data_IF_869055388398
#
_entry.id   IF_869055388398
#
_cell.length_a   1.000
_cell.length_b   1.000
_cell.length_c   1.000
_cell.angle_alpha   90.00
_cell.angle_beta   90.00
_cell.angle_gamma   90.00
#
_symmetry.space_group_name_H-M   'P 1'
#
loop_
_entity.id
_entity.type
_entity.pdbx_description
1 polymer ?
#
# COMPACT_ATOMS: atom_id res chain seq x y z
N UNK A 1 7.68 -13.33 9.95
CA UNK A 1 8.01 -12.33 9.18
C UNK A 1 8.84 -12.58 8.00
N UNK A 2 8.89 -12.25 7.12
CA UNK A 2 9.22 -11.71 5.70
C UNK A 2 10.02 -10.67 5.75
N UNK A 3 11.40 -10.54 5.21
CA UNK A 3 12.33 -9.78 4.80
C UNK A 3 12.72 -9.77 3.72
N UNK A 4 12.96 -8.51 2.70
CA UNK A 4 13.31 -8.83 1.76
C UNK A 4 14.69 -7.74 0.79
N UNK A 5 15.61 -7.90 2.18
CA UNK A 5 16.42 -6.64 2.01
C UNK A 5 15.84 -5.17 2.45
N UNK A 6 17.08 -4.62 1.99
CA UNK A 6 16.90 -3.23 2.17
C UNK A 6 17.98 -2.30 1.24
N UNK A 7 17.44 -1.10 0.70
CA UNK A 7 18.35 -0.11 -0.37
C UNK A 7 18.49 0.61 0.74
N UNK A 8 18.42 0.94 2.04
CA UNK A 8 19.26 1.85 2.56
C UNK A 8 20.96 1.06 3.22
N UNK A 9 22.46 1.79 2.23
CA UNK A 9 23.43 1.15 2.39
C UNK A 9 23.59 1.62 3.93
N UNK A 10 23.21 2.57 4.64
CA UNK A 10 24.22 2.45 6.09
C UNK A 10 23.97 1.38 7.05
N UNK A 11 22.31 0.92 6.49
CA UNK A 11 21.61 -0.18 7.65
C UNK A 11 22.26 -1.57 7.05
N UNK A 12 22.71 -1.68 5.54
CA UNK A 12 23.52 -2.84 5.59
C UNK A 12 24.79 -3.36 6.01
N UNK A 13 25.73 -1.92 6.46
CA UNK A 13 27.14 -1.59 6.87
C UNK A 13 26.76 -2.09 8.42
N UNK A 14 25.66 -1.46 8.91
CA UNK A 14 25.53 -1.59 10.56
C UNK A 14 25.50 -2.99 11.26
N UNK A 15 26.35 -3.12 11.87
CA UNK A 15 26.86 -4.82 12.79
C UNK A 15 25.38 -4.95 13.40
N UNK A 16 24.48 -3.98 13.82
CA UNK A 16 23.78 -4.02 15.14
C UNK A 16 22.33 -4.10 13.72
N UNK A 17 22.17 -3.66 12.59
CA UNK A 17 21.00 -4.11 11.50
C UNK A 17 20.06 -5.45 12.36
N UNK A 18 19.51 -5.39 12.66
CA UNK A 18 18.07 -6.70 12.72
C UNK A 18 17.43 -7.32 11.26
N UNK A 19 17.51 -6.29 10.52
CA UNK A 19 17.22 -6.75 9.10
C UNK A 19 18.16 -7.94 8.19
N UNK A 20 17.44 -8.31 7.33
CA UNK A 20 18.26 -8.69 5.87
C UNK A 20 19.50 -7.87 5.46
N UNK A 21 20.69 -7.90 5.25
CA UNK A 21 21.63 -7.08 4.96
C UNK A 21 21.52 -6.81 3.91
N UNK A 22 21.29 -7.20 3.15
CA UNK A 22 21.15 -6.88 1.45
C UNK A 22 20.51 -6.31 1.03
N UNK A 23 20.81 -5.69 -0.74
CA UNK A 23 20.20 -4.90 -1.60
C UNK A 23 18.70 -5.79 -1.34
N UNK A 24 17.63 -4.93 -1.77
CA UNK A 24 16.43 -5.38 -1.45
C UNK A 24 15.75 -5.90 -3.24
N UNK A 25 15.37 -7.24 -2.81
CA UNK A 25 15.09 -7.63 -3.75
C UNK A 25 13.79 -7.11 -4.24
N UNK A 26 13.69 -7.02 -5.74
CA UNK A 26 12.72 -6.46 -6.68
C UNK A 26 12.51 -7.14 -7.92
N UNK A 27 11.94 -6.99 -8.83
CA UNK A 27 11.51 -7.23 -10.07
C UNK A 27 10.25 -8.72 -9.75
N UNK A 28 10.77 -9.43 -10.88
CA UNK A 28 9.46 -10.48 -10.95
C UNK A 28 9.54 -12.02 -9.71
N UNK A 29 11.25 -11.96 -9.48
CA UNK A 29 11.73 -12.57 -8.18
C UNK A 29 10.61 -12.26 -6.35
N UNK A 30 10.87 -10.68 -6.32
CA UNK A 30 10.03 -10.23 -5.39
C UNK A 30 8.48 -10.75 -6.01
N UNK A 31 7.88 -10.43 -7.01
CA UNK A 31 6.32 -11.12 -7.08
C UNK A 31 6.27 -12.07 -6.67
N UNK A 32 6.69 -13.12 -7.55
CA UNK A 32 7.03 -14.70 -7.00
C UNK A 32 7.22 -14.58 -5.14
N UNK A 33 7.79 -14.45 -4.68
CA UNK A 33 7.55 -14.30 -3.10
C UNK A 33 6.27 -13.72 -2.88
N UNK A 34 6.35 -12.52 -3.07
CA UNK A 34 4.58 -12.31 -2.88
C UNK A 34 3.39 -13.55 -2.86
N UNK A 35 3.40 -14.06 -4.61
CA UNK A 35 2.82 -14.88 -4.53
C UNK A 35 2.44 -16.47 -3.62
N UNK A 36 3.97 -16.86 -3.27
CA UNK A 36 4.13 -17.81 -2.60
C UNK A 36 3.39 -17.58 -1.45
N UNK A 37 3.46 -16.12 -0.73
CA UNK A 37 3.46 -15.66 0.70
C UNK A 37 1.36 -15.71 0.38
N UNK A 38 0.98 -15.07 -0.72
CA UNK A 38 -0.64 -15.20 -0.93
C UNK A 38 -1.49 -16.07 -0.80
N UNK A 39 -0.27 -17.15 -1.60
CA UNK A 39 -1.27 -18.67 -1.47
C UNK A 39 -1.03 -19.47 -0.82
N UNK A 40 -0.14 -19.37 0.32
CA UNK A 40 0.59 -19.64 1.73
C UNK A 40 -0.89 -19.24 2.46
N UNK A 41 -1.36 -17.95 2.33
CA UNK A 41 -2.16 -17.18 3.53
C UNK A 41 -3.40 -18.02 3.41
N UNK A 42 -3.80 -18.06 2.14
CA UNK A 42 -5.50 -18.36 1.83
C UNK A 42 -5.60 -19.64 2.18
N UNK A 43 -4.30 -20.35 1.79
CA UNK A 43 -4.65 -22.10 2.19
C UNK A 43 -4.46 -22.39 3.62
N UNK A 44 -3.88 -21.65 4.63
CA UNK A 44 -3.80 -21.77 5.81
C UNK A 44 -4.85 -20.62 6.70
N UNK A 45 -5.45 -19.83 6.17
CA UNK A 45 -6.28 -19.08 6.72
C UNK A 45 -7.76 -18.54 5.40
N UNK A 46 -8.63 -19.03 5.61
CA UNK A 46 -10.00 -19.20 4.96
C UNK A 46 -10.72 -17.86 5.23
N UNK A 47 -10.74 -17.35 4.20
CA UNK A 47 -11.58 -16.03 4.16
C UNK A 47 -10.58 -15.14 5.12
N UNK A 48 -9.54 -14.70 4.97
CA UNK A 48 -8.54 -13.91 5.85
C UNK A 48 -8.20 -12.65 4.65
N UNK A 49 -8.67 -11.29 5.56
CA UNK A 49 -8.65 -9.54 4.62
C UNK A 49 -6.94 -9.80 4.52
N UNK A 50 -6.22 -9.69 3.48
CA UNK A 50 -4.97 -9.04 3.54
C UNK A 50 -4.60 -7.69 3.14
N UNK A 51 -4.22 -7.16 4.41
CA UNK A 51 -4.26 -5.26 4.06
C UNK A 51 -2.93 -5.58 3.77
N UNK A 52 -2.32 -4.82 2.80
CA UNK A 52 -0.92 -4.77 1.59
C UNK A 52 -0.58 -2.97 2.59
N UNK A 53 0.57 -2.60 2.92
CA UNK A 53 0.72 -1.82 3.49
C UNK A 53 2.37 -0.97 3.35
N UNK A 54 2.69 0.00 3.32
CA UNK A 54 4.38 0.59 2.99
C UNK A 54 4.80 -0.12 1.66
N UNK A 55 4.34 -0.39 1.01
CA UNK A 55 4.72 -0.92 -0.09
C UNK A 55 4.87 0.35 -1.16
N UNK A 56 6.58 0.59 -1.66
CA UNK A 56 6.39 1.36 -2.65
C UNK A 56 5.63 1.19 -3.48
N UNK A 57 5.18 3.22 -4.29
CA UNK A 57 4.45 2.87 -5.38
C UNK A 57 4.46 2.18 -6.55
N UNK A 58 5.17 1.84 -7.47
CA UNK A 58 5.01 1.18 -8.15
C UNK A 58 4.82 -0.71 -8.16
N UNK A 59 5.11 -1.06 -6.44
CA UNK A 59 4.52 -2.47 -6.36
C UNK A 59 3.45 -2.42 -5.37
N UNK A 60 3.07 -1.51 -5.07
CA UNK A 60 1.88 -1.19 -4.12
C UNK A 60 0.66 -1.15 -5.50
N UNK A 61 0.64 -1.04 -6.71
CA UNK A 61 -0.60 -0.58 -7.92
C UNK A 61 -0.46 -2.32 -8.39
N UNK A 62 1.14 -2.51 -8.42
CA UNK A 62 1.30 -4.04 -9.26
C UNK A 62 0.67 -4.93 -8.20
N UNK A 63 0.22 -5.07 -7.27
CA UNK A 63 0.10 -6.46 -6.25
C UNK A 63 -0.83 -5.95 -6.02
N UNK A 64 -1.68 -4.59 -6.15
CA UNK A 64 -2.97 -4.06 -5.62
C UNK A 64 -3.94 -4.65 -7.35
N UNK A 65 -3.21 -4.47 -8.27
CA UNK A 65 -4.06 -4.98 -9.48
C UNK A 65 -3.80 -6.63 -9.75
N UNK A 66 -2.69 -7.21 -9.22
CA UNK A 66 -2.72 -8.76 -9.04
C UNK A 66 -3.55 -9.35 -8.61
N UNK A 67 -4.18 -8.80 -7.15
CA UNK A 67 -5.02 -9.46 -6.64
C UNK A 67 -6.33 -8.70 -6.07
N UNK A 68 -6.59 -7.97 -6.35
CA UNK A 68 -7.79 -7.37 -6.29
C UNK A 68 -9.06 -8.02 -6.50
N UNK A 69 -9.15 -8.70 -7.41
CA UNK A 69 -10.12 -9.66 -7.77
C UNK A 69 -10.16 -10.63 -7.84
N UNK A 70 -9.05 -11.66 -7.30
CA UNK A 70 -9.00 -12.70 -7.08
C UNK A 70 -9.05 -13.06 -5.55
N UNK A 71 -8.74 -12.18 -4.77
CA UNK A 71 -8.64 -12.32 -3.22
C UNK A 71 -8.86 -10.99 -2.37
N UNK A 72 -9.59 -11.55 -1.09
CA UNK A 72 -9.79 -10.39 -0.13
C UNK A 72 -9.07 -9.35 0.00
N UNK A 73 -8.38 -8.89 -0.51
CA UNK A 73 -7.26 -7.73 0.09
C UNK A 73 -7.81 -6.14 -0.21
N UNK A 74 -6.63 -5.39 0.61
CA UNK A 74 -6.96 -4.28 -0.46
C UNK A 74 -5.35 -3.15 0.02
N UNK A 75 -5.20 -2.49 -0.78
CA UNK A 75 -4.22 -1.39 0.04
C UNK A 75 -4.26 -0.17 0.54
N UNK A 76 -3.72 0.20 1.97
CA UNK A 76 -3.92 1.02 2.84
C UNK A 76 -3.67 2.58 2.29
N UNK A 77 -2.19 2.31 1.86
CA UNK A 77 -1.91 3.19 1.19
C UNK A 77 -2.74 4.17 0.00
N UNK A 78 -3.13 3.01 -0.78
CA UNK A 78 -4.15 3.94 -2.29
C UNK A 78 -5.66 3.87 -1.70
N UNK A 79 -6.12 2.94 -1.12
CA UNK A 79 -7.73 2.98 -1.01
C UNK A 79 -8.31 3.12 0.32
N UNK A 80 -7.24 2.69 1.84
CA UNK A 80 -7.78 3.20 3.24
C UNK A 80 -7.61 4.25 3.20
N UNK A 81 -6.08 5.21 2.53
CA UNK A 81 -5.96 6.56 2.72
C UNK A 81 -7.24 7.29 2.06
N UNK A 82 -7.39 6.98 0.55
CA UNK A 82 -8.63 7.20 -0.34
C UNK A 82 -9.92 7.54 0.90
N UNK A 83 -10.29 6.25 1.36
CA UNK A 83 -11.61 6.23 2.52
C UNK A 83 -11.16 7.00 3.47
N UNK A 84 -10.19 7.18 4.25
CA UNK A 84 -10.11 8.34 5.45
C UNK A 84 -10.39 9.39 5.13
N UNK A 85 -9.85 9.93 4.07
CA UNK A 85 -9.45 11.42 2.68
C UNK A 85 -10.79 11.40 3.02
N UNK A 86 -11.82 10.88 1.99
CA UNK A 86 -12.83 11.42 1.61
C UNK A 86 -14.22 11.43 2.62
N UNK A 87 -13.89 10.84 4.32
CA UNK A 87 -14.71 10.97 5.06
C UNK A 87 -14.20 12.33 5.44
N UNK A 88 -12.78 13.19 5.72
CA UNK A 88 -12.82 14.09 6.05
C UNK A 88 -13.11 15.14 5.19
N UNK A 89 -13.09 15.10 4.10
CA UNK A 89 -13.96 16.19 2.83
C UNK A 89 -15.37 16.30 3.37
N UNK A 90 -15.98 14.93 3.64
CA UNK A 90 -17.31 15.16 3.52
C UNK A 90 -17.66 15.79 4.84
N UNK A 91 -16.89 15.56 5.69
CA UNK A 91 -17.08 15.75 7.18
C UNK A 91 -16.84 17.67 7.15
N UNK A 92 -16.23 18.31 5.83
CA UNK A 92 -15.80 19.56 6.11
C UNK A 92 -16.86 20.18 5.49
N UNK A 93 -17.88 19.48 4.16
CA UNK A 93 -19.11 20.17 3.85
C UNK A 93 -19.95 20.33 4.96
N UNK A 94 -20.47 19.44 5.74
CA UNK A 94 -21.47 19.85 6.78
C UNK A 94 -20.56 20.83 8.01
N UNK A 95 -19.43 21.05 8.26
CA UNK A 95 -19.39 22.37 8.94
C UNK A 95 -18.50 23.13 8.03
N UNK A 96 -18.60 23.86 7.00
CA UNK A 96 -18.45 24.76 6.24
C UNK A 96 -19.73 25.14 5.90
N UNK A 97 -20.94 24.21 5.35
CA UNK A 97 -22.14 24.47 4.85
C UNK A 97 -21.74 24.61 3.04
N UNK A 98 -20.65 23.87 2.73
CA UNK A 98 -20.80 23.75 1.28
C UNK A 98 -21.16 22.84 0.62
N UNK A 99 -21.40 22.68 -0.61
CA UNK A 99 -22.02 21.24 -1.56
C UNK A 99 -20.97 20.49 -1.97
N UNK A 100 -20.64 19.50 -1.71
CA UNK A 100 -19.43 18.58 -2.26
C UNK A 100 -19.16 19.15 -3.59
N UNK A 101 -19.88 19.43 -4.94
CA UNK A 101 -19.33 19.69 -5.89
C UNK A 101 -19.20 21.17 -6.13
N UNK A 102 -19.38 21.64 -5.52
CA UNK A 102 -18.89 23.20 -5.27
C UNK A 102 -17.28 23.23 -4.65
N UNK A 103 -16.70 21.89 -3.83
CA UNK A 103 -15.24 21.74 -3.24
C UNK A 103 -13.87 21.87 -4.42
N UNK A 104 -13.06 22.66 -4.46
CA UNK A 104 -11.95 22.34 -5.12
C UNK A 104 -11.05 21.84 -4.46
N UNK A 105 -10.48 20.62 -4.79
CA UNK A 105 -9.63 19.84 -4.15
C UNK A 105 -8.35 20.24 -5.20
N UNK A 106 -6.94 20.73 -4.23
CA UNK A 106 -5.72 20.67 -4.65
C UNK A 106 -4.49 19.28 -4.35
N UNK A 107 -3.98 18.73 -4.67
CA UNK A 107 -3.19 17.79 -4.65
C UNK A 107 -1.55 18.38 -5.10
N UNK A 108 -0.82 18.04 -3.57
CA UNK A 108 0.72 18.12 -3.55
C UNK A 108 1.30 17.16 -3.34
N UNK A 109 1.49 16.79 -4.57
CA UNK A 109 2.35 15.17 -4.68
C UNK A 109 1.52 14.51 -5.38
N UNK A 110 2.25 12.95 -5.52
CA UNK A 110 1.52 12.06 -7.13
C UNK A 110 1.96 10.46 -6.07
N UNK A 111 2.35 10.97 -5.75
CA UNK A 111 2.43 9.21 -4.27
C UNK A 111 0.85 8.11 -4.44
N UNK A 112 1.38 6.98 -3.90
CA UNK A 112 0.08 6.14 -3.79
C UNK A 112 -1.09 6.69 -3.31
N UNK A 113 -0.76 7.31 -2.37
CA UNK A 113 -2.55 8.35 -1.39
C UNK A 113 -2.48 9.44 -2.54
N UNK A 114 -1.99 10.55 -3.21
CA UNK A 114 -2.38 11.38 -4.31
C UNK A 114 -3.05 10.94 -4.74
N UNK A 115 -2.82 9.63 -5.73
CA UNK A 115 -3.41 9.17 -6.81
C UNK A 115 -4.57 8.04 -6.31
N UNK A 116 -4.63 7.55 -5.12
CA UNK A 116 -5.60 6.81 -4.72
C UNK A 116 -7.05 7.74 -4.25
N UNK A 117 -6.56 8.96 -3.70
CA UNK A 117 -7.16 9.88 -3.14
C UNK A 117 -8.22 10.37 -4.42
N UNK A 118 -7.52 11.03 -5.60
CA UNK A 118 -7.86 11.41 -7.35
C UNK A 118 -9.04 10.16 -7.81
N UNK A 119 -8.34 9.11 -7.51
CA UNK A 119 -9.57 7.76 -8.05
C UNK A 119 -11.12 7.98 -7.90
#
# INVERSE_FOLDING_TARGET
MLDVGTNNEELREDPLYLGYPHARLDGEAYLELVDEFMVAVQDKFRNVLVQFEDFLTPNAYRILTRYRDKLLCFNDDIQGTAAVSLGGVLASTRATGKNFKDLKVMFLGAGSAATGIGN
#
